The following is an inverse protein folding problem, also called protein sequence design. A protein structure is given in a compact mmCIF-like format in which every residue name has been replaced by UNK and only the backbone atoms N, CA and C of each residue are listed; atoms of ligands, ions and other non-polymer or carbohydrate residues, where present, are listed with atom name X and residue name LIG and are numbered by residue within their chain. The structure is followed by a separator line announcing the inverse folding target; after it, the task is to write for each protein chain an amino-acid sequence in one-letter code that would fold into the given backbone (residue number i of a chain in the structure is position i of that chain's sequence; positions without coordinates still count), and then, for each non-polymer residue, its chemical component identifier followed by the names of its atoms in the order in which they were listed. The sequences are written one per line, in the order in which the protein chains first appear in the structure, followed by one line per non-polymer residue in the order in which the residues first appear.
data_IF_029675872879
#
_entry.id   IF_029675872879
#
_cell.length_a   1.000
_cell.length_b   1.000
_cell.length_c   1.000
_cell.angle_alpha   90.00
_cell.angle_beta   90.00
_cell.angle_gamma   90.00
#
_symmetry.space_group_name_H-M   'P 1'
#
loop_
_entity.id
_entity.type
_entity.pdbx_description
1 polymer ?
#
# COMPACT_ATOMS: atom_id res chain seq x y z
N UNK A 1 -13.37 -11.40 12.80
CA UNK A 1 -13.93 -11.03 11.41
C UNK A 1 -13.18 -9.69 11.12
N UNK A 2 -12.30 -9.87 9.76
CA UNK A 2 -11.70 -8.67 9.31
C UNK A 2 -13.03 -7.81 8.45
N UNK A 3 -13.26 -6.75 8.74
CA UNK A 3 -14.10 -6.37 7.72
C UNK A 3 -13.63 -6.16 6.29
N UNK A 4 -14.50 -6.79 5.66
CA UNK A 4 -13.70 -7.30 4.01
C UNK A 4 -14.09 -5.85 3.16
N UNK A 5 -14.64 -4.55 3.52
CA UNK A 5 -14.83 -3.43 3.02
C UNK A 5 -13.25 -2.44 3.12
N UNK A 6 -13.17 -1.67 2.15
CA UNK A 6 -12.35 -0.50 2.17
C UNK A 6 -12.11 -0.06 3.45
N UNK A 7 -13.22 0.29 4.47
CA UNK A 7 -13.40 1.22 5.86
C UNK A 7 -12.42 -0.41 6.74
N UNK A 8 -12.91 -1.48 6.13
CA UNK A 8 -12.43 -2.49 7.50
C UNK A 8 -11.12 -2.66 7.00
N UNK A 9 -10.34 -2.50 6.16
CA UNK A 9 -8.69 -2.43 5.24
C UNK A 9 -8.28 -1.21 5.44
N UNK A 10 -9.02 0.06 5.93
CA UNK A 10 -8.26 1.29 6.47
C UNK A 10 -8.05 1.23 7.81
N UNK A 11 -9.44 0.65 8.25
CA UNK A 11 -9.34 0.75 10.11
C UNK A 11 -8.29 -0.34 10.73
N UNK A 12 -7.83 -1.47 9.91
CA UNK A 12 -6.85 -2.66 10.05
C UNK A 12 -5.74 -2.01 9.74
N UNK A 13 -5.23 -0.87 8.79
CA UNK A 13 -4.37 -0.49 8.84
C UNK A 13 -3.85 0.94 9.35
N UNK A 14 -4.78 1.42 9.89
CA UNK A 14 -4.58 2.20 11.10
C UNK A 14 -4.23 1.75 12.08
N UNK A 15 -4.27 0.56 12.85
CA UNK A 15 -4.56 0.04 13.91
C UNK A 15 -3.27 -0.33 13.96
N UNK A 16 -2.37 -0.98 13.14
CA UNK A 16 -1.34 -1.64 13.09
C UNK A 16 0.23 -0.85 12.58
N UNK A 17 -0.14 0.63 12.22
CA UNK A 17 0.43 1.65 11.65
C UNK A 17 1.59 2.33 12.85
N UNK A 18 0.97 2.41 13.91
CA UNK A 18 1.34 2.61 15.24
C UNK A 18 2.90 2.00 15.48
N UNK A 19 2.50 0.41 15.62
CA UNK A 19 3.29 -0.94 16.10
C UNK A 19 4.19 -1.34 15.25
N UNK A 20 4.74 -1.00 13.64
CA UNK A 20 5.81 -1.26 13.21
C UNK A 20 6.91 -1.09 13.53
N UNK A 21 7.81 -2.28 13.65
CA UNK A 21 9.19 -2.25 14.00
C UNK A 21 9.77 -1.75 12.82
N UNK A 22 11.45 -1.45 13.15
CA UNK A 22 12.21 -0.89 12.25
C UNK A 22 12.26 -1.59 11.35
N UNK A 23 12.00 -1.68 9.69
CA UNK A 23 12.63 -2.43 8.49
C UNK A 23 11.15 -3.14 8.61
N UNK A 24 9.72 -3.15 9.08
CA UNK A 24 9.19 -3.66 9.14
C UNK A 24 7.96 -3.21 7.46
N UNK A 25 7.88 -3.80 6.77
CA UNK A 25 7.13 -3.77 5.15
C UNK A 25 5.93 -4.19 4.90
N UNK A 26 4.94 -3.31 4.39
CA UNK A 26 3.80 -3.79 4.07
C UNK A 26 4.02 -3.37 2.37
N UNK A 27 3.60 -4.24 1.34
CA UNK A 27 3.01 -4.26 0.29
C UNK A 27 1.87 -4.59 0.07
N UNK A 28 0.65 -3.46 -0.83
CA UNK A 28 -0.80 -4.03 -0.99
C UNK A 28 -0.64 -3.96 -2.50
N UNK A 29 -1.11 -4.61 -3.61
CA UNK A 29 -0.56 -4.75 -5.10
C UNK A 29 -2.03 -5.61 -5.29
N UNK A 30 -1.81 -4.91 -6.94
CA UNK A 30 -3.36 -5.18 -7.60
C UNK A 30 -2.68 -5.40 -9.00
N UNK A 31 -2.25 -6.53 -9.80
CA UNK A 31 -1.52 -6.43 -11.08
C UNK A 31 -0.08 -5.53 -10.62
N UNK A 32 0.36 -4.77 -11.83
CA UNK A 32 1.18 -3.72 -12.00
C UNK A 32 1.37 -2.95 -10.64
N UNK A 33 0.52 -2.78 -10.33
CA UNK A 33 -0.40 -1.57 -9.33
C UNK A 33 0.18 -1.66 -7.77
N UNK A 34 0.71 -1.37 -7.23
CA UNK A 34 0.72 -1.03 -5.45
C UNK A 34 0.74 0.61 -4.60
N UNK A 35 0.22 -0.04 -3.41
CA UNK A 35 1.27 1.12 -2.40
C UNK A 35 2.16 0.48 -1.30
N UNK A 36 2.87 0.74 -1.30
CA UNK A 36 3.90 0.16 -0.05
C UNK A 36 3.78 0.93 1.28
N UNK A 37 4.44 0.41 2.33
CA UNK A 37 5.31 1.46 3.47
C UNK A 37 5.98 0.70 3.55
N UNK A 38 7.80 1.18 4.14
CA UNK A 38 8.61 0.90 5.14
C UNK A 38 9.09 1.77 5.96
N UNK A 39 8.51 0.84 7.30
CA UNK A 39 9.14 1.85 8.58
C UNK A 39 10.73 1.90 8.50
N UNK A 40 11.22 3.21 8.79
CA UNK A 40 12.67 3.30 9.42
C UNK A 40 12.56 3.87 10.33
N UNK A 41 13.81 4.54 11.07
CA UNK A 41 14.23 3.95 12.45
C UNK A 41 13.66 5.69 12.68
N UNK A 42 12.96 6.63 11.98
CA UNK A 42 12.74 7.96 12.31
C UNK A 42 11.57 8.45 11.41
N UNK A 43 10.90 7.96 10.63
CA UNK A 43 10.28 7.98 9.32
C UNK A 43 9.74 6.65 9.16
N UNK A 44 8.01 6.56 8.86
CA UNK A 44 7.45 6.05 7.75
C UNK A 44 7.63 6.28 6.54
N UNK A 45 8.11 5.64 5.37
CA UNK A 45 8.51 5.67 4.00
C UNK A 45 7.14 5.48 3.19
N UNK A 46 6.70 6.18 2.70
CA UNK A 46 5.29 5.39 1.51
C UNK A 46 5.18 5.65 0.43
N UNK A 47 5.38 5.17 -0.67
CA UNK A 47 5.36 4.83 -1.96
C UNK A 47 3.86 4.29 -2.36
N UNK A 48 3.89 4.95 -3.51
CA UNK A 48 2.76 4.34 -4.67
C UNK A 48 3.01 4.14 -6.18
N UNK A 49 2.59 3.26 -7.12
CA UNK A 49 3.47 3.34 -8.01
C UNK A 49 3.52 4.36 -9.22
N UNK A 50 4.39 4.76 -9.75
CA UNK A 50 4.12 5.92 -11.02
C UNK A 50 4.03 5.22 -11.92
N UNK A 51 3.62 5.93 -13.43
CA UNK A 51 4.22 5.86 -14.74
C UNK A 51 5.17 5.43 -15.62
N UNK A 52 6.32 5.93 -14.68
CA UNK A 52 7.75 5.28 -15.23
C UNK A 52 7.85 3.38 -15.05
N UNK A 53 7.02 3.05 -13.95
CA UNK A 53 7.03 1.76 -13.85
C UNK A 53 6.44 0.97 -14.38
N UNK A 54 5.41 1.75 -14.98
CA UNK A 54 3.99 0.91 -15.38
C UNK A 54 4.22 0.68 -17.42
N UNK A 55 4.32 -0.62 -18.07
CA UNK A 55 3.53 -0.77 -19.33
C UNK A 55 2.99 0.31 -19.59
N UNK A 56 2.98 0.72 -21.09
CA UNK A 56 2.44 2.27 -21.65
C UNK A 56 0.68 1.49 -21.86
N UNK A 57 0.32 0.65 -22.04
CA UNK A 57 -0.97 0.36 -22.06
C UNK A 57 -1.76 0.64 -20.32
N UNK A 58 -0.97 0.49 -19.00
CA UNK A 58 -1.84 0.66 -18.20
C UNK A 58 -1.12 1.77 -17.74
N UNK A 59 -0.57 2.90 -17.79
CA UNK A 59 -0.20 4.09 -17.11
C UNK A 59 -1.50 4.64 -16.91
N UNK A 60 -1.48 5.16 -15.89
CA UNK A 60 -2.77 6.10 -15.07
C UNK A 60 -2.62 7.17 -15.75
N UNK A 61 -3.92 7.74 -15.65
CA UNK A 61 -4.53 8.47 -16.79
C UNK A 61 -4.04 9.82 -15.83
N UNK A 62 -4.13 11.02 -16.75
CA UNK A 62 -3.58 12.35 -16.41
C UNK A 62 -4.38 12.85 -14.75
N UNK A 63 -5.73 12.71 -15.08
CA UNK A 63 -6.32 12.61 -14.05
C UNK A 63 -6.38 12.30 -12.92
N UNK A 64 -6.36 10.96 -13.18
CA UNK A 64 -6.44 9.88 -11.91
C UNK A 64 -4.67 10.55 -10.95
N UNK A 65 -3.89 11.08 -11.82
CA UNK A 65 -2.04 11.52 -11.27
C UNK A 65 -2.11 12.49 -10.99
N UNK A 66 -3.20 13.84 -10.85
CA UNK A 66 -4.33 14.79 -10.31
C UNK A 66 -4.46 14.29 -9.00
N UNK A 67 -5.40 13.59 -9.29
CA UNK A 67 -5.99 12.83 -8.07
C UNK A 67 -5.04 12.58 -6.65
N UNK A 68 -3.78 11.91 -7.26
CA UNK A 68 -2.77 11.54 -6.31
C UNK A 68 -1.98 12.74 -5.49
N UNK A 69 -2.06 13.70 -6.40
CA UNK A 69 -1.65 15.16 -5.78
C UNK A 69 -2.23 15.80 -5.01
N UNK A 70 -3.66 15.41 -5.27
CA UNK A 70 -4.51 16.08 -4.25
C UNK A 70 -5.07 14.87 -2.81
N UNK A 71 -4.74 14.30 -2.90
CA UNK A 71 -4.57 13.18 -1.73
C UNK A 71 -3.37 13.90 -0.75
N UNK A 72 -2.48 14.09 -1.40
CA UNK A 72 -1.24 14.50 -0.66
C UNK A 72 -0.02 13.87 -1.21
N UNK A 73 0.19 12.91 -2.18
CA UNK A 73 1.31 12.60 -2.72
C UNK A 73 2.15 13.59 -3.24
N UNK A 74 3.25 13.06 -2.95
CA UNK A 74 4.75 14.24 -3.57
C UNK A 74 4.59 13.08 -4.85
N UNK A 75 4.94 14.15 -6.38
CA UNK A 75 4.73 13.61 -7.75
C UNK A 75 6.64 13.40 -7.49
N UNK A 76 6.66 12.01 -8.55
CA UNK A 76 8.12 11.42 -8.67
C UNK A 76 9.23 12.10 -9.00
N UNK A 77 10.59 11.92 -8.42
CA UNK A 77 11.47 13.14 -8.80
C UNK A 77 13.29 12.54 -9.30
N UNK A 78 12.79 11.68 -10.20
CA UNK A 78 14.04 11.22 -10.81
C UNK A 78 15.41 11.79 -10.49
N UNK A 79 16.43 11.28 -10.34
CA UNK A 79 16.46 9.87 -10.15
C UNK A 79 16.65 9.48 -8.75
N UNK A 80 16.54 10.40 -7.57
CA UNK A 80 15.64 10.27 -6.59
C UNK A 80 14.95 8.94 -5.92
N UNK A 81 13.32 9.48 -6.47
CA UNK A 81 12.50 8.99 -6.14
C UNK A 81 11.88 8.64 -7.26
N UNK A 82 11.31 6.95 -8.23
CA UNK A 82 10.72 6.96 -8.39
C UNK A 82 9.13 6.78 -8.78
N UNK A 83 8.98 6.76 -7.53
CA UNK A 83 7.22 6.88 -7.34
C UNK A 83 6.78 7.89 -6.98
N UNK A 84 5.18 7.67 -6.51
CA UNK A 84 4.86 8.90 -5.85
C UNK A 84 4.91 8.50 -4.84
N UNK A 85 5.53 9.54 -3.22
CA UNK A 85 5.76 9.58 -2.30
C UNK A 85 5.14 9.96 -1.41
N UNK A 86 5.68 9.77 0.28
CA UNK A 86 5.35 10.40 1.21
C UNK A 86 6.09 9.89 2.24
N UNK A 87 6.24 10.82 3.24
CA UNK A 87 7.22 10.28 4.41
C UNK A 87 6.40 11.14 5.76
N UNK A 88 6.02 10.06 6.42
CA UNK A 88 5.95 10.57 8.10
C UNK A 88 6.50 10.72 8.99
N UNK A 89 6.79 11.42 9.95
CA UNK A 89 7.81 11.28 11.18
C UNK A 89 6.79 10.50 12.28
N UNK A 90 8.37 9.29 12.40
CA UNK A 90 7.82 8.39 13.66
C UNK A 90 7.86 8.27 14.73
N UNK A 91 6.99 7.71 15.88
CA UNK A 91 5.65 7.14 15.68
C UNK A 91 4.59 7.97 15.07
N UNK A 92 3.97 8.04 14.09
CA UNK A 92 2.93 8.52 13.77
C UNK A 92 1.96 8.39 15.30
N UNK A 93 1.07 9.19 15.23
CA UNK A 93 -0.17 9.59 16.26
C UNK A 93 -1.18 8.78 15.36
N UNK A 94 -2.17 8.72 16.14
CA UNK A 94 -3.33 7.98 16.03
C UNK A 94 -4.73 8.31 15.00
N UNK A 95 -4.36 10.05 14.65
CA UNK A 95 -4.87 10.62 13.52
C UNK A 95 -3.92 10.50 12.19
N UNK A 96 -2.99 10.64 12.11
CA UNK A 96 -1.70 10.50 11.15
C UNK A 96 -1.55 9.13 10.61
N UNK A 97 -1.57 8.13 10.99
CA UNK A 97 -1.95 6.55 11.10
C UNK A 97 -3.61 6.31 10.35
N UNK A 98 -5.00 7.01 11.00
CA UNK A 98 -5.83 7.21 10.36
C UNK A 98 -5.81 7.67 8.69
N UNK A 99 -5.49 8.65 8.13
CA UNK A 99 -5.11 9.50 7.54
C UNK A 99 -4.47 9.04 6.55
N UNK A 100 -3.55 8.43 6.52
CA UNK A 100 -1.83 7.83 6.13
C UNK A 100 -3.19 6.21 5.58
N UNK A 101 -4.10 5.65 5.92
CA UNK A 101 -4.74 4.23 5.92
C UNK A 101 -5.77 5.18 4.95
N UNK A 102 -6.57 5.55 5.14
CA UNK A 102 -7.31 6.23 4.33
C UNK A 102 -6.64 6.86 2.70
N UNK A 103 -5.47 7.14 3.26
CA UNK A 103 -5.11 7.54 1.46
C UNK A 103 -4.91 6.41 0.93
N UNK A 104 -4.08 5.28 1.35
CA UNK A 104 -3.79 3.78 0.86
C UNK A 104 -4.70 3.14 0.29
N UNK A 105 -6.06 3.07 1.02
CA UNK A 105 -6.88 2.66 0.28
C UNK A 105 -7.83 3.53 -0.86
N UNK A 106 -7.69 4.86 -0.39
CA UNK A 106 -8.61 5.56 -1.57
C UNK A 106 -7.69 5.54 -3.13
N UNK A 107 -6.45 5.41 -2.26
CA UNK A 107 -5.09 5.19 -3.83
C UNK A 107 -5.31 3.67 -4.77
N UNK A 108 -5.68 2.89 -3.83
CA UNK A 108 -6.39 1.78 -4.65
C UNK A 108 -7.55 1.72 -4.85
N UNK A 109 -8.37 2.30 -4.30
CA UNK A 109 -9.74 2.44 -4.91
C UNK A 109 -9.76 3.05 -6.39
N UNK A 110 -9.41 4.72 -5.98
CA UNK A 110 -10.30 5.40 -7.01
C UNK A 110 -8.92 6.04 -7.96
N UNK A 111 -7.64 5.64 -7.56
CA UNK A 111 -6.29 5.81 -8.65
C UNK A 111 -6.48 4.51 -9.02
N UNK A 112 -5.85 3.30 -8.48
CA UNK A 112 -5.64 2.44 -9.57
C UNK A 112 -7.12 1.25 -9.85
N UNK A 113 -8.31 2.13 -9.57
CA UNK A 113 -9.57 1.47 -10.02
C UNK A 113 -9.77 0.05 -9.59
N UNK A 114 -8.67 -0.29 -8.64
CA UNK A 114 -9.00 -1.47 -7.68
C UNK A 114 -10.71 -1.54 -7.04
N UNK A 115 -11.21 -2.99 -7.86
CA UNK A 115 -12.85 -2.78 -7.69
C UNK A 115 -13.64 -2.79 -5.70
N UNK A 116 -12.34 -3.99 -5.45
CA UNK A 116 -13.05 -4.29 -4.06
C UNK A 116 -10.93 -4.75 -3.29
N UNK A 117 -11.10 -4.59 -1.77
CA UNK A 117 -9.98 -4.84 -1.06
C UNK A 117 -9.33 -6.80 -1.51
N UNK A 118 -10.65 -7.33 -2.02
CA UNK A 118 -10.45 -8.76 -1.78
C UNK A 118 -9.18 -9.20 -3.16
N UNK A 119 -9.23 -7.72 -4.58
CA UNK A 119 -8.72 -8.29 -5.34
C UNK A 119 -6.90 -7.72 -5.39
N UNK A 120 -7.11 -7.36 -3.79
CA UNK A 120 -5.29 -7.39 -2.85
C UNK A 120 -4.68 -8.51 -2.85
N UNK A 121 -3.48 -8.45 -3.91
CA UNK A 121 -2.28 -9.48 -2.88
C UNK A 121 -1.70 -8.51 -1.90
N UNK A 122 -0.97 -9.33 -1.12
CA UNK A 122 -0.15 -8.23 0.33
C UNK A 122 0.97 -9.58 0.42
N UNK A 123 1.95 -8.61 0.70
CA UNK A 123 3.44 -8.77 1.23
C UNK A 123 3.57 -8.11 2.80
N UNK A 124 3.50 -8.76 3.81
CA UNK A 124 3.91 -8.57 4.80
C UNK A 124 5.28 -8.63 5.65
N UNK A 125 6.20 -8.21 6.14
CA UNK A 125 7.59 -8.96 6.58
C UNK A 125 8.63 -7.99 7.09
N UNK A 126 9.23 -8.30 8.16
CA UNK A 126 10.57 -7.30 8.31
C UNK A 126 11.54 -7.62 7.43
N UNK A 127 12.13 -6.22 6.75
CA UNK A 127 13.13 -6.70 5.34
C UNK A 127 14.39 -7.03 6.64
N UNK A 128 14.93 -6.60 7.74
CA UNK A 128 16.11 -7.25 8.05
C UNK A 128 15.96 -8.62 8.94
N UNK A 129 14.68 -9.15 8.95
CA UNK A 129 14.74 -10.12 9.92
C UNK A 129 14.13 -11.48 8.71
N UNK A 130 13.51 -11.20 7.56
CA UNK A 130 12.84 -11.88 7.18
C UNK A 130 11.40 -12.44 7.43
N UNK A 131 10.86 -11.86 8.49
CA UNK A 131 9.98 -12.67 9.71
C UNK A 131 8.92 -11.80 8.71
N UNK A 132 7.29 -12.94 8.75
CA UNK A 132 6.36 -12.65 8.45
C UNK A 132 5.40 -11.70 9.34
N UNK A 133 4.88 -10.55 8.72
CA UNK A 133 4.02 -9.91 9.68
C UNK A 133 2.51 -10.28 9.17
N UNK A 134 1.70 -10.49 10.17
CA UNK A 134 0.30 -10.39 10.04
C UNK A 134 -0.51 -9.46 10.57
N UNK A 135 -0.73 -9.07 9.65
CA UNK A 135 -1.27 -7.53 8.62
C UNK A 135 -3.29 -7.84 9.26
N UNK A 136 -3.78 -8.74 9.30
CA UNK A 136 -5.68 -9.27 9.49
C UNK A 136 -6.05 -9.22 7.94
N UNK A 137 -5.38 -9.19 6.89
CA UNK A 137 -5.35 -9.13 5.27
C UNK A 137 -5.18 -10.62 5.43
N UNK A 138 -6.48 -11.41 4.91
CA UNK A 138 -6.09 -12.95 4.19
C UNK A 138 -5.23 -12.81 3.17
N UNK A 139 -4.45 -13.67 3.61
CA UNK A 139 -2.91 -14.54 2.70
C UNK A 139 -3.92 -15.02 1.34
N UNK A 140 -3.94 -14.32 0.15
CA UNK A 140 -4.74 -14.94 -1.06
C UNK A 140 -3.55 -16.51 -1.16
N UNK A 141 -3.96 -17.61 -0.33
CA UNK A 141 -3.87 -19.08 -0.38
C UNK A 141 -3.70 -19.48 -1.76
N UNK A 142 -2.70 -19.75 -2.42
CA UNK A 142 -2.73 -20.06 -3.42
C UNK A 142 -4.06 -21.26 -3.64
N UNK A 143 -4.27 -21.06 -4.55
CA UNK A 143 -5.87 -22.64 -4.66
C UNK A 143 -4.93 -23.24 -5.43
N UNK A 144 -4.75 -24.33 -4.41
CA UNK A 144 -4.44 -25.74 -5.46
C UNK A 144 -4.73 -26.13 -6.38
N UNK A 145 -4.32 -25.74 -7.65
CA UNK A 145 -4.77 -26.17 -8.80
C UNK A 145 -5.10 -27.53 -8.76
N UNK A 146 -6.32 -27.68 -8.91
CA UNK A 146 -7.17 -28.72 -9.59
C UNK A 146 -6.76 -29.57 -10.63
N UNK A 147 -5.42 -30.82 -10.07
CA UNK A 147 -5.40 -31.39 -11.15
C UNK A 147 -6.37 -32.26 -11.07
N UNK A 148 -6.79 -32.77 -12.50
CA UNK A 148 -7.66 -33.72 -13.31
C UNK A 148 -7.74 -33.70 -14.87
N UNK A 149 -7.83 -34.73 -15.58
CA UNK A 149 -8.14 -36.09 -14.72
C UNK A 149 -6.53 -37.16 -14.29
#
# INVERSE_FOLDING_TARGET
MTDESWEGLAAALAAKIPYLRDQDTLILESDDRYVQFQQAPAALHVEAVANNALPAERQIRPDAEQRLAQLGWNAPTPPGQHNWWRKLAWPPGAAESRELADVLVTTLREVYEVPSPQQLSHQAFNAGTSEKLDFGVPDDEPTPGSNGP
#
